data_IF_706129904644
#
_entry.id   IF_706129904644
#
_cell.length_a   1.000
_cell.length_b   1.000
_cell.length_c   1.000
_cell.angle_alpha   90.00
_cell.angle_beta   90.00
_cell.angle_gamma   90.00
#
_symmetry.space_group_name_H-M   'P 1'
#
loop_
_entity.id
_entity.type
_entity.pdbx_description
1 polymer ?
#
# COMPACT_ATOMS: atom_id res chain seq x y z
N UNK A 1 -18.97 12.58 11.38
CA UNK A 1 -18.21 13.30 11.88
C UNK A 1 -16.57 12.30 11.95
N UNK A 2 -15.23 13.12 11.25
CA UNK A 2 -13.68 11.97 10.80
C UNK A 2 -13.17 12.80 11.75
N UNK A 3 -12.55 12.28 12.38
CA UNK A 3 -11.32 13.14 13.65
C UNK A 3 -9.84 12.21 13.23
N UNK A 4 -9.39 12.65 12.66
CA UNK A 4 -7.81 12.20 12.24
C UNK A 4 -6.97 12.96 13.72
N UNK A 5 -5.54 12.23 14.09
CA UNK A 5 -4.85 12.47 15.26
C UNK A 5 -3.87 13.71 14.53
N UNK A 6 -3.50 13.18 13.48
CA UNK A 6 -2.83 14.30 12.08
C UNK A 6 -3.99 15.78 12.24
N UNK A 7 -3.41 16.80 12.41
CA UNK A 7 -4.43 18.29 12.36
C UNK A 7 -4.60 18.60 10.47
N UNK A 8 -3.77 18.20 9.45
CA UNK A 8 -3.29 18.52 8.19
C UNK A 8 -4.58 17.56 7.13
N UNK A 9 -4.67 16.50 8.11
CA UNK A 9 -5.50 15.50 7.32
C UNK A 9 -6.79 16.18 7.14
N UNK A 10 -7.70 15.84 6.61
CA UNK A 10 -8.93 16.70 5.92
C UNK A 10 -9.99 15.75 6.57
N UNK A 11 -11.23 16.20 6.68
CA UNK A 11 -12.37 16.02 7.65
C UNK A 11 -13.01 15.51 7.16
N UNK A 12 -13.58 16.27 5.50
CA UNK A 12 -14.82 16.23 4.58
C UNK A 12 -14.23 15.24 3.28
N UNK A 13 -14.76 15.31 2.60
CA UNK A 13 -14.83 14.29 1.02
C UNK A 13 -13.44 14.39 0.79
N UNK A 14 -12.57 15.10 0.69
CA UNK A 14 -11.18 14.60 0.27
C UNK A 14 -10.50 13.37 1.16
N UNK A 15 -11.14 12.81 2.29
CA UNK A 15 -10.78 11.94 3.12
C UNK A 15 -11.14 10.35 2.57
N UNK A 16 -10.48 9.95 2.07
CA UNK A 16 -11.19 8.54 1.63
C UNK A 16 -11.91 7.93 2.82
N UNK A 17 -12.28 7.69 4.33
CA UNK A 17 -12.56 7.09 5.31
C UNK A 17 -14.11 8.00 5.06
N UNK A 18 -13.87 9.28 4.94
CA UNK A 18 -14.95 9.95 4.96
C UNK A 18 -16.27 9.63 3.40
N UNK A 19 -15.44 9.47 1.79
CA UNK A 19 -16.25 8.99 1.16
C UNK A 19 -16.38 7.17 1.22
N UNK A 20 -15.99 6.68 2.38
CA UNK A 20 -16.28 4.73 2.49
C UNK A 20 -17.34 4.85 3.05
N UNK A 21 -17.81 5.88 4.11
CA UNK A 21 -19.20 6.03 5.09
C UNK A 21 -20.14 7.08 4.09
N UNK A 22 -19.73 8.13 2.89
CA UNK A 22 -20.80 7.95 2.30
C UNK A 22 -21.40 6.77 1.08
N UNK A 23 -20.36 6.38 0.55
CA UNK A 23 -20.65 4.95 -0.24
C UNK A 23 -21.78 3.88 0.68
N UNK A 24 -20.79 3.46 1.80
CA UNK A 24 -21.73 2.35 2.42
C UNK A 24 -23.13 2.95 3.12
N UNK A 25 -23.29 4.04 3.49
CA UNK A 25 -24.72 4.70 3.63
C UNK A 25 -25.43 4.73 2.70
N UNK A 26 -25.15 4.96 1.03
CA UNK A 26 -26.12 4.65 -0.37
C UNK A 26 -26.60 3.40 0.01
N UNK A 27 -25.41 2.12 0.14
CA UNK A 27 -25.77 0.85 -0.24
C UNK A 27 -26.47 0.45 0.84
N UNK A 28 -26.36 1.30 1.98
CA UNK A 28 -27.40 0.54 3.37
C UNK A 28 -28.85 1.72 2.84
N UNK A 29 -28.95 2.70 1.78
CA UNK A 29 -30.58 2.91 1.61
C UNK A 29 -30.65 1.92 0.74
N UNK A 30 -30.12 2.16 -0.63
CA UNK A 30 -30.62 0.95 -1.68
C UNK A 30 -31.10 -0.32 -1.18
N UNK A 31 -30.46 -0.80 0.27
CA UNK A 31 -31.11 -2.36 1.08
C UNK A 31 -32.13 -2.08 1.91
N UNK A 32 -32.52 -0.71 1.93
CA UNK A 32 -33.61 -0.78 2.52
C UNK A 32 -33.53 -0.20 4.36
N UNK A 33 -32.20 -0.21 4.50
CA UNK A 33 -31.50 0.64 5.71
C UNK A 33 -31.27 1.62 6.05
N UNK A 34 -32.38 2.67 7.05
CA UNK A 34 -31.90 4.17 6.77
C UNK A 34 -30.88 3.90 8.46
N UNK A 35 -29.55 4.35 8.40
CA UNK A 35 -28.84 4.70 9.37
C UNK A 35 -29.37 5.51 10.34
N UNK A 36 -29.48 5.35 12.05
CA UNK A 36 -29.77 6.57 12.90
C UNK A 36 -28.59 7.23 13.50
N UNK A 37 -28.81 8.29 14.18
CA UNK A 37 -27.65 9.03 14.71
C UNK A 37 -26.77 9.70 13.91
N UNK A 38 -25.29 9.64 14.77
CA UNK A 38 -24.41 10.27 14.16
C UNK A 38 -23.15 9.16 13.91
N UNK A 39 -22.51 8.88 13.02
CA UNK A 39 -21.13 8.44 12.67
C UNK A 39 -20.20 8.88 12.86
N UNK A 40 -19.44 8.21 13.70
CA UNK A 40 -18.13 9.15 14.25
C UNK A 40 -16.91 7.84 13.72
N UNK A 41 -15.85 8.69 12.81
CA UNK A 41 -14.56 7.80 12.60
C UNK A 41 -13.83 8.37 13.41
N UNK A 42 -12.61 7.91 14.27
CA UNK A 42 -11.18 8.25 14.28
C UNK A 42 -10.06 7.49 14.14
N UNK A 43 -9.29 8.18 13.47
CA UNK A 43 -8.13 8.03 12.36
C UNK A 43 -6.88 8.22 13.43
N UNK A 44 -6.27 7.08 14.37
CA UNK A 44 -5.08 7.03 14.64
C UNK A 44 -3.91 7.03 13.33
N UNK A 45 -3.33 8.12 12.49
CA UNK A 45 -2.64 8.17 12.14
C UNK A 45 -1.39 7.75 12.00
N UNK A 46 -0.87 6.35 12.18
CA UNK A 46 0.29 6.08 12.10
C UNK A 46 1.09 5.74 10.59
N UNK A 47 0.90 5.48 9.97
CA UNK A 47 1.30 5.16 8.57
C UNK A 47 1.30 6.97 8.29
N UNK A 48 3.24 7.00 7.66
CA UNK A 48 3.06 8.30 6.64
C UNK A 48 2.39 8.76 5.57
N UNK A 49 1.83 10.28 5.98
CA UNK A 49 0.75 10.60 4.21
C UNK A 49 1.49 10.95 3.26
N UNK A 50 0.98 10.73 1.66
CA UNK A 50 1.66 10.34 0.50
C UNK A 50 3.05 9.99 0.73
N UNK A 51 3.57 8.59 0.54
CA UNK A 51 4.68 7.82 1.34
C UNK A 51 4.11 6.93 0.21
N UNK A 52 3.34 6.25 -0.39
CA UNK A 52 3.05 4.95 -1.14
C UNK A 52 2.97 3.98 -0.68
N UNK A 53 2.60 3.77 1.02
CA UNK A 53 2.21 2.79 1.92
C UNK A 53 0.95 2.70 1.93
N UNK A 54 0.07 3.28 1.49
CA UNK A 54 -1.56 2.76 0.87
C UNK A 54 -2.23 2.80 2.59
N UNK A 55 -1.73 3.68 3.08
CA UNK A 55 -2.36 4.24 4.78
C UNK A 55 -4.05 4.50 4.40
N UNK A 56 -3.97 5.57 3.50
CA UNK A 56 -5.27 5.94 2.83
C UNK A 56 -6.38 4.86 2.86
N UNK A 57 -6.16 4.33 1.85
CA UNK A 57 -6.71 2.97 1.16
C UNK A 57 -6.89 1.96 2.21
N UNK A 58 -6.48 1.49 2.93
CA UNK A 58 -6.12 0.56 4.15
C UNK A 58 -7.42 1.56 5.19
N UNK A 59 -7.62 2.83 6.14
CA UNK A 59 -8.76 3.48 6.66
C UNK A 59 -10.30 3.51 5.90
N UNK A 60 -9.98 3.65 4.14
CA UNK A 60 -11.31 3.69 3.55
C UNK A 60 -11.66 1.97 3.57
N UNK A 61 -10.77 0.96 3.55
CA UNK A 61 -11.29 -0.36 3.25
C UNK A 61 -11.93 -0.47 5.33
N UNK A 62 -10.87 -0.36 5.95
CA UNK A 62 -11.42 -0.77 7.25
C UNK A 62 -12.68 0.25 7.83
N UNK A 63 -13.15 1.26 7.11
CA UNK A 63 -14.62 1.87 7.40
C UNK A 63 -15.78 1.27 6.51
N UNK A 64 -15.71 0.57 5.32
CA UNK A 64 -16.19 -0.16 4.48
C UNK A 64 -16.41 -1.53 5.50
N UNK A 65 -15.62 -1.77 5.66
CA UNK A 65 -16.01 -3.02 6.57
C UNK A 65 -16.49 -2.93 7.62
N UNK A 66 -15.84 -2.05 8.39
CA UNK A 66 -16.84 -2.04 9.98
C UNK A 66 -17.94 -1.38 9.75
N UNK A 67 -18.51 -0.64 8.39
CA UNK A 67 -19.80 -0.44 8.47
C UNK A 67 -20.78 -1.65 8.03
N UNK A 68 -20.36 -2.35 7.03
CA UNK A 68 -20.96 -3.80 6.64
C UNK A 68 -21.00 -4.42 7.67
N UNK A 69 -20.56 -4.51 8.88
CA UNK A 69 -20.61 -5.62 10.00
C UNK A 69 -21.39 -4.47 11.05
N UNK A 70 -21.28 -3.55 11.40
CA UNK A 70 -22.06 -2.70 12.23
C UNK A 70 -23.21 -2.46 11.69
N UNK A 71 -23.95 -2.13 10.58
CA UNK A 71 -24.64 -1.90 9.84
C UNK A 71 -25.76 -3.17 9.40
N UNK A 72 -25.43 -4.51 9.18
CA UNK A 72 -25.66 -5.58 9.11
C UNK A 72 -25.83 -5.66 7.48
N UNK A 73 -24.97 -4.69 6.43
CA UNK A 73 -25.47 -4.83 5.70
C UNK A 73 -25.54 -5.80 4.47
N UNK A 74 -25.00 -7.25 5.24
CA UNK A 74 -24.24 -8.65 4.74
C UNK A 74 -23.68 -8.58 2.75
N UNK A 75 -22.96 -7.37 2.77
CA UNK A 75 -21.82 -7.34 1.84
C UNK A 75 -21.02 -8.38 1.59
N UNK A 76 -20.74 -9.23 0.77
CA UNK A 76 -19.64 -9.77 0.58
C UNK A 76 -18.65 -9.02 0.20
N UNK A 77 -17.59 -9.98 0.24
CA UNK A 77 -15.94 -8.84 -0.21
C UNK A 77 -15.84 -8.67 -1.57
N UNK A 78 -16.71 -9.26 -2.43
CA UNK A 78 -16.74 -9.25 -3.92
C UNK A 78 -17.49 -7.58 -3.96
N UNK A 79 -18.43 -7.13 -3.41
CA UNK A 79 -19.31 -6.66 -3.47
C UNK A 79 -19.03 -5.27 -2.96
N UNK A 80 -17.96 -5.24 -1.64
CA UNK A 80 -17.06 -4.25 -1.44
C UNK A 80 -15.91 -3.62 -1.74
N UNK A 81 -15.21 -5.13 -2.63
CA UNK A 81 -14.11 -4.92 -3.49
C UNK A 81 -14.87 -3.62 -4.71
N UNK A 82 -16.22 -4.13 -5.13
CA UNK A 82 -16.78 -3.13 -6.19
C UNK A 82 -16.78 -1.58 -5.94
N UNK A 83 -17.57 -1.47 -4.46
CA UNK A 83 -17.46 -0.14 -4.01
C UNK A 83 -16.36 0.68 -3.73
N UNK A 84 -15.16 -0.22 -2.88
CA UNK A 84 -14.19 0.42 -3.15
C UNK A 84 -13.03 0.45 -4.75
N UNK A 85 -13.62 -0.36 -5.33
CA UNK A 85 -12.62 0.32 -6.81
C UNK A 85 -13.26 2.05 -7.38
N UNK A 86 -14.49 2.35 -7.25
CA UNK A 86 -14.96 3.92 -7.23
C UNK A 86 -14.07 5.21 -7.10
N UNK A 87 -13.15 4.64 -5.59
CA UNK A 87 -12.58 5.47 -5.05
C UNK A 87 -11.27 5.50 -5.15
N UNK A 88 -10.57 3.88 -5.59
CA UNK A 88 -9.38 3.91 -5.48
C UNK A 88 -8.32 2.57 -6.02
N UNK A 89 -7.89 2.59 -6.84
CA UNK A 89 -7.42 1.23 -7.66
C UNK A 89 -6.82 0.31 -6.39
N UNK A 90 -5.95 0.77 -5.27
CA UNK A 90 -5.37 0.39 -4.25
C UNK A 90 -6.42 -0.13 -3.36
N UNK A 91 -7.54 0.13 -2.80
CA UNK A 91 -8.63 -0.04 -1.93
C UNK A 91 -8.89 -1.10 -1.61
N UNK A 92 -9.51 -1.94 -3.19
CA UNK A 92 -10.00 -3.42 -3.30
C UNK A 92 -9.01 -4.27 -2.73
N UNK A 93 -7.52 -4.19 -2.74
CA UNK A 93 -6.72 -4.57 -2.42
C UNK A 93 -6.38 -4.84 -0.54
N UNK A 94 -6.62 -3.63 -0.51
CA UNK A 94 -7.15 -3.57 1.07
C UNK A 94 -8.40 -3.51 1.71
N UNK A 95 -9.11 -3.71 1.09
CA UNK A 95 -10.52 -4.77 1.34
C UNK A 95 -10.30 -6.09 1.37
N UNK A 96 -9.73 -6.67 0.53
CA UNK A 96 -9.69 -8.31 0.67
C UNK A 96 -8.63 -8.71 1.28
N UNK A 97 -7.55 -8.28 1.85
CA UNK A 97 -6.58 -8.78 2.93
C UNK A 97 -7.09 -8.36 4.13
N UNK A 98 -7.98 -7.38 4.40
CA UNK A 98 -8.23 -6.90 5.79
C UNK A 98 -10.19 -8.03 5.78
N UNK A 99 -10.43 -8.47 5.20
CA UNK A 99 -11.66 -9.30 4.89
C UNK A 99 -11.83 -10.86 4.44
N UNK A 100 -10.31 -11.04 4.26
CA UNK A 100 -9.74 -12.55 4.12
C UNK A 100 -9.01 -12.84 4.48
N UNK A 101 -8.84 -14.65 4.11
CA UNK A 101 -7.27 -14.88 5.19
C UNK A 101 -5.88 -14.69 3.94
N UNK A 102 -6.44 -14.08 3.00
CA UNK A 102 -5.19 -14.16 1.93
C UNK A 102 -4.32 -12.02 2.37
N UNK A 103 -3.38 -13.09 1.86
CA UNK A 103 -2.41 -11.49 2.54
C UNK A 103 -1.50 -11.29 0.90
N UNK A 104 -1.43 -12.10 0.29
CA UNK A 104 -1.29 -11.48 -1.26
C UNK A 104 -2.49 -11.57 -2.26
N UNK A 105 -2.13 -11.42 -3.29
CA UNK A 105 -3.13 -10.43 -4.62
C UNK A 105 -2.41 -10.69 -5.48
N UNK A 106 -2.82 -11.46 -6.80
CA UNK A 106 -2.68 -10.99 -8.49
C UNK A 106 -3.76 -9.98 -8.59
N UNK A 107 -2.97 -8.59 -8.82
CA UNK A 107 -3.85 -7.92 -9.90
C UNK A 107 -3.66 -7.45 -11.10
N UNK A 108 -4.97 -7.53 -11.78
CA UNK A 108 -4.91 -7.06 -13.19
C UNK A 108 -5.39 -5.42 -13.58
N UNK A 109 -5.59 -5.24 -14.88
CA UNK A 109 -6.43 -4.02 -15.10
C UNK A 109 -5.41 -2.87 -14.14
N UNK A 110 -6.16 -1.87 -13.57
CA UNK A 110 -5.34 -0.74 -12.73
C UNK A 110 -5.12 -0.96 -11.51
N UNK A 111 -4.92 -2.31 -11.13
CA UNK A 111 -4.85 -3.09 -9.98
C UNK A 111 -6.43 -3.21 -9.24
N UNK A 112 -7.61 -3.55 -9.78
CA UNK A 112 -8.85 -3.28 -9.38
C UNK A 112 -9.66 -4.59 -9.19
N UNK A 113 -8.55 -5.73 -10.37
CA UNK A 113 -9.46 -7.09 -10.84
C UNK A 113 -8.27 -7.81 -9.90
N UNK A 114 -8.67 -8.77 -8.90
CA UNK A 114 -8.16 -8.74 -7.76
C UNK A 114 -8.30 -10.59 -7.79
N UNK A 115 -7.34 -11.50 -7.35
CA UNK A 115 -7.43 -12.70 -7.25
C UNK A 115 -6.56 -13.16 -5.65
N UNK A 116 -6.89 -13.59 -5.11
CA UNK A 116 -5.98 -13.68 -3.75
C UNK A 116 -5.40 -14.92 -3.74
N UNK A 117 -3.87 -14.81 -3.20
CA UNK A 117 -3.20 -16.00 -3.82
C UNK A 117 -3.01 -16.47 -2.15
N UNK A 118 -2.72 -17.93 -1.85
CA UNK A 118 -2.24 -18.67 -0.83
C UNK A 118 -1.39 -18.47 -0.70
N UNK A 119 0.07 -17.52 -0.41
CA UNK A 119 1.17 -18.11 -0.36
C UNK A 119 1.56 -16.24 0.89
N UNK A 120 2.62 -16.83 1.66
CA UNK A 120 3.24 -15.83 2.42
C UNK A 120 4.40 -16.10 2.50
N UNK A 121 5.05 -14.80 2.60
CA UNK A 121 6.53 -14.75 2.46
C UNK A 121 6.73 -14.37 3.77
N UNK A 122 7.98 -14.35 4.60
CA UNK A 122 7.86 -14.12 6.18
C UNK A 122 9.11 -13.54 6.18
N UNK A 123 9.52 -11.77 5.84
CA UNK A 123 10.16 -11.11 5.62
C UNK A 123 9.97 -10.15 6.68
N UNK A 124 11.82 -9.32 7.21
CA UNK A 124 11.71 -8.04 7.81
C UNK A 124 11.99 -7.06 7.01
N UNK A 125 11.84 -5.90 6.66
CA UNK A 125 11.75 -4.35 6.07
C UNK A 125 12.00 -3.82 6.42
N UNK A 126 12.68 -2.86 5.69
CA UNK A 126 13.03 -1.46 6.03
C UNK A 126 11.89 -0.54 5.09
N UNK A 127 11.39 0.83 5.51
CA UNK A 127 10.52 1.17 4.98
C UNK A 127 11.54 2.56 5.13
N UNK A 128 11.52 3.21 4.23
CA UNK A 128 12.24 4.40 4.34
C UNK A 128 11.50 5.73 3.17
N UNK A 129 11.66 6.82 3.43
CA UNK A 129 11.04 8.06 2.20
C UNK A 129 11.99 9.24 3.31
N UNK A 130 12.31 10.16 2.05
CA UNK A 130 12.72 11.56 2.03
C UNK A 130 11.32 12.14 2.67
N UNK A 131 11.63 13.63 3.01
CA UNK A 131 10.58 14.67 3.66
C UNK A 131 9.34 14.72 2.75
N UNK A 132 9.78 14.93 1.70
CA UNK A 132 8.29 15.04 0.64
C UNK A 132 7.73 14.12 0.35
N UNK A 133 6.26 14.30 -0.40
CA UNK A 133 5.57 13.16 -1.08
C UNK A 133 5.80 13.39 -2.96
N UNK A 134 5.97 12.46 -3.70
CA UNK A 134 5.75 12.21 -4.71
C UNK A 134 4.34 12.15 -5.46
N UNK A 135 3.57 12.80 -6.54
CA UNK A 135 2.94 12.74 -6.84
C UNK A 135 2.51 11.49 -7.51
N UNK A 136 1.46 10.26 -7.37
CA UNK A 136 0.98 9.41 -8.14
C UNK A 136 0.50 9.42 -9.12
N UNK A 137 -0.30 10.70 -9.69
CA UNK A 137 -0.98 11.54 -11.04
C UNK A 137 0.17 11.75 -11.74
N UNK A 138 1.55 12.31 -11.27
CA UNK A 138 2.50 12.80 -11.98
C UNK A 138 3.02 11.28 -12.47
N UNK A 139 3.77 10.82 -11.52
CA UNK A 139 4.22 9.42 -12.25
C UNK A 139 3.21 8.54 -13.26
N UNK A 140 2.30 8.30 -12.66
CA UNK A 140 0.91 7.32 -14.08
C UNK A 140 1.33 8.12 -15.17
N UNK A 141 1.22 10.03 -14.99
CA UNK A 141 1.62 10.61 -16.73
C UNK A 141 2.68 10.36 -17.58
N UNK A 142 3.60 10.63 -16.70
CA UNK A 142 5.05 10.18 -17.04
C UNK A 142 5.68 9.07 -17.92
N UNK A 143 4.90 7.86 -16.76
CA UNK A 143 5.86 6.61 -17.31
C UNK A 143 5.65 6.55 -18.63
N UNK A 144 4.79 6.43 -19.14
CA UNK A 144 4.49 6.18 -20.94
C UNK A 144 5.35 7.02 -21.80
N UNK A 145 6.54 8.23 -21.33
CA UNK A 145 6.93 8.70 -21.66
C UNK A 145 8.69 8.16 -21.50
N UNK A 146 8.70 7.00 -21.02
CA UNK A 146 10.02 6.76 -20.24
C UNK A 146 10.20 5.29 -21.24
N UNK A 147 11.75 5.43 -21.44
CA UNK A 147 11.92 3.86 -22.02
C UNK A 147 12.02 2.75 -20.44
N UNK A 148 11.25 1.62 -20.67
CA UNK A 148 11.28 1.08 -19.50
C UNK A 148 12.38 -0.13 -20.08
N UNK A 149 13.25 -0.04 -19.19
CA UNK A 149 14.35 -0.86 -19.84
C UNK A 149 14.37 -2.31 -19.31
N UNK A 150 13.22 -2.78 -18.04
CA UNK A 150 12.88 -4.12 -17.40
C UNK A 150 11.37 -4.52 -16.79
N UNK A 151 10.80 -5.72 -17.32
CA UNK A 151 9.73 -5.93 -17.06
C UNK A 151 9.72 -7.20 -15.66
N UNK A 152 8.64 -6.77 -15.24
CA UNK A 152 8.49 -8.00 -14.48
C UNK A 152 8.20 -9.48 -15.14
N UNK A 153 8.61 -10.65 -14.81
CA UNK A 153 7.93 -11.85 -15.31
C UNK A 153 7.24 -12.43 -13.94
N UNK A 154 5.69 -11.37 -14.21
CA UNK A 154 5.07 -12.01 -13.15
C UNK A 154 4.20 -13.87 -13.00
N UNK A 155 4.56 -14.40 -14.17
CA UNK A 155 4.26 -15.89 -13.89
C UNK A 155 5.32 -16.81 -13.23
N UNK A 156 6.68 -15.96 -13.81
CA UNK A 156 7.95 -16.75 -12.52
C UNK A 156 7.99 -16.16 -11.10
N UNK A 157 7.32 -14.79 -11.10
CA UNK A 157 7.06 -14.35 -9.38
C UNK A 157 5.95 -14.89 -9.06
N UNK A 158 5.17 -15.45 -9.74
CA UNK A 158 3.51 -16.38 -8.63
C UNK A 158 4.36 -18.01 -8.59
N UNK A 159 5.07 -18.47 -9.56
CA UNK A 159 5.92 -19.85 -9.28
C UNK A 159 6.70 -19.89 -8.37
N UNK A 160 7.40 -18.89 -8.43
CA UNK A 160 8.80 -18.78 -7.10
C UNK A 160 7.88 -18.49 -5.56
N UNK A 161 6.63 -17.61 -5.65
CA UNK A 161 6.26 -17.22 -4.56
C UNK A 161 5.40 -18.75 -4.05
N UNK A 162 5.10 -19.64 -4.45
CA UNK A 162 4.57 -20.56 -4.63
C UNK A 162 5.57 -21.73 -4.30
N UNK A 163 6.64 -21.89 -4.56
CA UNK A 163 7.86 -22.43 -4.33
C UNK A 163 8.63 -22.10 -3.37
N UNK A 164 8.17 -20.93 -2.70
CA UNK A 164 9.12 -19.93 -1.65
C UNK A 164 10.58 -20.28 -1.90
N UNK A 165 11.12 -19.88 -3.40
CA UNK A 165 12.11 -19.28 -3.80
C UNK A 165 12.36 -18.07 -3.97
N UNK A 166 13.22 -17.49 -2.70
CA UNK A 166 13.63 -16.41 -2.54
C UNK A 166 14.43 -15.53 -3.89
N UNK A 167 15.07 -15.66 -4.30
CA UNK A 167 16.71 -15.54 -5.14
C UNK A 167 15.60 -15.38 -6.36
N UNK A 168 14.82 -16.27 -6.61
CA UNK A 168 14.19 -15.60 -7.86
C UNK A 168 12.97 -15.13 -7.63
N UNK A 169 11.99 -14.86 -6.32
CA UNK A 169 11.70 -13.93 -6.04
C UNK A 169 11.79 -12.25 -5.99
N UNK A 170 13.39 -12.16 -5.07
CA UNK A 170 13.84 -11.01 -5.35
C UNK A 170 14.06 -10.40 -6.84
N UNK A 171 14.81 -11.79 -7.40
CA UNK A 171 15.09 -10.96 -9.25
C UNK A 171 13.48 -10.44 -10.14
N UNK A 172 12.70 -11.30 -10.00
CA UNK A 172 11.35 -10.46 -10.17
C UNK A 172 10.25 -9.44 -9.72
N UNK A 173 10.98 -8.91 -8.62
CA UNK A 173 10.40 -7.74 -7.66
C UNK A 173 10.63 -6.86 -8.50
N UNK A 174 10.20 -6.32 -9.47
CA UNK A 174 10.73 -5.27 -10.46
C UNK A 174 9.31 -4.10 -9.92
N UNK A 175 9.59 -2.54 -10.01
CA UNK A 175 8.69 -1.57 -9.94
C UNK A 175 8.78 -0.93 -11.20
N UNK A 176 8.48 -0.94 -12.73
CA UNK A 176 8.54 -0.14 -13.45
C UNK A 176 8.21 1.38 -13.72
N UNK A 177 7.93 1.88 -12.74
CA UNK A 177 7.82 3.55 -12.14
C UNK A 177 9.04 3.97 -11.69
N UNK A 178 9.68 2.91 -11.00
CA UNK A 178 11.77 3.73 -10.85
C UNK A 178 11.95 4.38 -12.07
N UNK A 179 12.12 3.86 -13.11
CA UNK A 179 12.23 4.21 -14.78
C UNK A 179 11.88 5.99 -14.39
N UNK A 180 10.36 6.39 -13.83
CA UNK A 180 9.89 7.80 -13.82
C UNK A 180 10.73 8.45 -12.87
N UNK A 181 10.68 7.77 -11.76
CA UNK A 181 10.55 8.48 -10.66
C UNK A 181 12.06 9.00 -9.86
N UNK A 182 12.92 7.46 -10.21
CA UNK A 182 14.26 7.97 -9.71
C UNK A 182 15.56 8.78 -10.55
N UNK A 183 15.18 9.09 -12.31
CA UNK A 183 15.38 10.43 -12.77
C UNK A 183 15.20 11.34 -12.28
N UNK A 184 13.96 11.53 -11.80
CA UNK A 184 13.81 12.92 -11.27
C UNK A 184 13.61 13.17 -9.87
N UNK A 185 13.42 12.30 -9.05
CA UNK A 185 13.89 12.56 -7.82
C UNK A 185 15.08 12.08 -7.21
N UNK A 186 16.38 12.66 -7.37
CA UNK A 186 17.74 12.18 -6.94
C UNK A 186 17.85 11.56 -5.86
N UNK A 187 17.16 12.57 -4.11
CA UNK A 187 16.79 11.90 -3.05
C UNK A 187 16.29 10.65 -3.08
N UNK A 188 15.07 10.30 -3.68
CA UNK A 188 14.78 8.73 -3.84
C UNK A 188 15.68 8.03 -4.06
N UNK A 189 16.56 8.28 -5.52
CA UNK A 189 17.72 7.54 -5.61
C UNK A 189 18.55 7.26 -4.83
N UNK A 190 18.94 7.92 -4.27
CA UNK A 190 20.16 8.54 -3.24
C UNK A 190 19.82 7.41 -1.91
N UNK A 191 18.53 7.37 -1.67
CA UNK A 191 17.87 6.63 -0.60
C UNK A 191 18.41 5.16 -1.08
N UNK A 192 17.37 4.83 -2.24
CA UNK A 192 17.79 3.41 -2.17
C UNK A 192 18.65 3.28 -2.76
N UNK A 193 20.16 3.62 -3.16
CA UNK A 193 21.41 3.10 -3.14
C UNK A 193 22.00 3.03 -1.56
N UNK A 194 21.51 4.07 -0.55
CA UNK A 194 21.94 3.62 0.26
C UNK A 194 21.66 2.49 1.17
N UNK A 195 20.48 2.25 0.75
CA UNK A 195 19.57 1.37 1.53
C UNK A 195 20.70 -0.38 0.89
N UNK A 196 20.85 -0.36 -0.12
CA UNK A 196 21.43 -1.70 -1.21
C UNK A 196 22.32 -1.58 -0.54
N UNK A 197 23.45 -0.64 0.42
CA UNK A 197 24.59 -0.75 0.64
C UNK A 197 24.47 -1.07 2.16
N UNK A 198 23.12 -1.05 2.82
CA UNK A 198 23.52 -1.23 3.97
C UNK A 198 23.40 -3.33 4.00
N UNK A 199 24.12 -3.56 5.12
CA UNK A 199 24.38 -5.16 5.73
C UNK A 199 23.10 -6.00 5.45
N UNK A 200 22.40 -7.22 4.68
CA UNK A 200 21.98 -7.98 5.06
C UNK A 200 20.86 -7.77 3.84
N UNK A 201 20.93 -6.34 2.94
CA UNK A 201 20.03 -6.11 1.70
C UNK A 201 19.75 -7.11 1.20
N UNK A 202 18.50 -7.76 0.93
CA UNK A 202 18.28 -8.74 0.27
C UNK A 202 17.59 -8.53 -1.17
N UNK A 203 16.88 -7.35 -1.18
CA UNK A 203 15.64 -6.77 -2.42
C UNK A 203 15.91 -4.92 -1.76
N UNK A 204 16.23 -4.24 -2.65
CA UNK A 204 15.56 -2.77 -2.78
C UNK A 204 14.84 -2.46 -3.65
N UNK A 205 13.49 -1.56 -3.33
CA UNK A 205 12.58 -1.33 -4.81
C UNK A 205 11.65 -0.43 -4.12
N UNK A 206 11.24 0.73 -4.83
CA UNK A 206 10.43 2.33 -4.41
C UNK A 206 9.43 1.51 -4.19
N UNK A 207 8.06 1.69 -3.74
CA UNK A 207 6.78 1.69 -2.90
C UNK A 207 5.67 1.95 -4.15
N UNK A 208 5.36 1.70 -4.95
CA UNK A 208 4.52 2.52 -5.78
C UNK A 208 4.59 3.22 -6.82
N UNK A 209 4.41 4.30 -7.10
CA UNK A 209 4.99 5.73 -7.47
C UNK A 209 5.97 6.62 -6.93
N UNK A 210 6.31 6.14 -5.24
CA UNK A 210 7.25 6.26 -4.46
C UNK A 210 6.42 7.42 -3.18
N UNK A 211 7.30 8.66 -2.58
CA UNK A 211 9.03 8.28 -2.12
C UNK A 211 9.72 7.19 -1.47
N UNK A 212 8.72 5.93 -0.94
CA UNK A 212 9.33 5.31 0.02
C UNK A 212 10.03 4.28 -0.21
N UNK A 213 11.17 3.55 -0.62
CA UNK A 213 12.08 2.95 -0.52
C UNK A 213 11.87 1.81 0.44
N UNK A 214 11.96 0.47 -0.28
CA UNK A 214 11.40 -0.99 0.66
C UNK A 214 13.14 -1.55 0.47
N UNK A 215 13.71 -1.53 1.61
CA UNK A 215 14.48 -2.81 1.96
C UNK A 215 14.09 -3.77 2.44
N UNK A 216 14.41 -5.40 1.49
CA UNK A 216 14.05 -6.66 2.52
C UNK A 216 15.38 -7.41 3.03
N UNK A 217 14.70 -7.51 3.90
CA UNK A 217 15.79 -8.66 5.22
C UNK A 217 15.39 -10.02 5.70
N UNK A 218 16.31 -11.20 5.54
CA UNK A 218 16.29 -12.40 6.42
C UNK A 218 15.57 -11.79 7.73
N UNK A 219 16.63 -11.04 8.50
CA UNK A 219 17.04 -10.82 9.71
C UNK A 219 16.31 -9.73 10.21
N UNK A 220 15.82 -9.57 11.55
CA UNK A 220 14.92 -8.28 12.13
C UNK A 220 16.20 -7.48 12.78
N UNK A 221 17.42 -8.24 13.13
CA UNK A 221 18.15 -7.20 13.55
C UNK A 221 18.75 -6.33 12.14
N UNK A 222 19.31 -7.34 11.07
CA UNK A 222 19.66 -6.32 9.70
C UNK A 222 18.81 -4.97 9.90
N UNK A 223 17.28 -5.61 9.42
CA UNK A 223 16.23 -4.21 9.11
C UNK A 223 16.22 -3.18 9.92
N UNK A 224 16.55 -3.44 11.46
CA UNK A 224 16.34 -2.56 12.64
C UNK A 224 17.60 -1.64 12.49
N UNK A 225 19.03 -3.01 12.24
CA UNK A 225 20.59 -1.70 12.14
C UNK A 225 20.20 -0.94 11.06
N UNK A 226 20.07 -1.14 9.78
CA UNK A 226 19.66 -0.17 8.63
C UNK A 226 18.63 0.77 9.01
N UNK A 227 17.70 0.81 9.33
CA UNK A 227 16.79 1.71 10.13
C UNK A 227 17.73 2.30 10.87
N UNK A 228 18.41 2.31 11.48
CA UNK A 228 18.91 3.60 11.84
C UNK A 228 20.33 3.96 11.50
N UNK A 229 20.77 3.50 10.10
CA UNK A 229 22.08 3.70 9.54
C UNK A 229 21.08 4.73 8.87
N UNK A 230 20.07 4.56 8.15
CA UNK A 230 19.24 5.18 6.95
C UNK A 230 18.64 6.63 7.94
N UNK A 231 17.94 6.82 9.31
CA UNK A 231 17.87 7.41 10.07
C UNK A 231 19.17 8.80 10.36
N UNK A 232 20.43 7.99 10.62
CA UNK A 232 21.42 8.80 10.36
C UNK A 232 21.99 9.94 9.33
N UNK A 233 21.36 9.05 8.16
CA UNK A 233 21.55 9.81 6.80
C UNK A 233 20.14 10.65 6.13
N UNK A 234 19.58 10.71 7.41
CA UNK A 234 18.53 11.79 7.53
C UNK A 234 17.37 11.94 6.56
N UNK A 235 16.79 10.36 6.42
CA UNK A 235 15.70 10.04 5.61
C UNK A 235 14.68 9.55 7.18
N UNK A 236 13.97 9.79 7.17
CA UNK A 236 12.31 9.16 8.12
C UNK A 236 12.73 7.36 7.54
N UNK A 237 12.93 6.74 8.60
CA UNK A 237 12.89 5.29 8.40
C UNK A 237 12.24 4.63 9.73
N UNK A 238 11.25 3.27 9.11
CA UNK A 238 10.70 2.83 9.84
C UNK A 238 10.81 0.92 9.30
N UNK A 239 11.18 -0.04 10.74
CA UNK A 239 11.13 -1.37 10.43
C UNK A 239 9.46 -1.69 10.26
N UNK A 240 9.33 -2.90 9.65
CA UNK A 240 8.53 -3.72 9.63
C UNK A 240 8.33 -5.06 9.43
N UNK A 241 7.33 -6.32 9.66
CA UNK A 241 7.58 -7.21 9.27
C UNK A 241 6.30 -7.42 8.10
N UNK A 242 6.64 -8.52 7.57
CA UNK A 242 5.19 -9.21 6.27
C UNK A 242 4.62 -10.43 7.23
N UNK A 243 3.41 -9.67 7.30
CA UNK A 243 2.29 -10.02 7.59
C UNK A 243 2.14 -11.84 7.10
N UNK A 244 1.59 -12.75 7.88
CA UNK A 244 1.01 -14.14 7.80
C UNK A 244 -0.14 -14.47 7.18
#
# INVERSE_FOLDING_TARGET
>A
IVTPTKPYLPTDRRNLAYRAAEAMLEEAKQRGYTPRGTLRIHIEKRIPVAAGLGGGSGNCAAVLIGLNRIWKLRCNTRKLCEIAATMGSDIPFCVLVQNTPYRCAWGTGRGEELRGLRVGLRKYLLLAKPAFGVSTKEVFAGIDTCEITEHPDLQRLKKALGQKKDEEIYRNMINVLENYTLPRYPRVKELKDKIAATDGARKVLMSGSGPTVIGVYDSYRAAKQACVEIRKAGFEAYWADTIR
#
